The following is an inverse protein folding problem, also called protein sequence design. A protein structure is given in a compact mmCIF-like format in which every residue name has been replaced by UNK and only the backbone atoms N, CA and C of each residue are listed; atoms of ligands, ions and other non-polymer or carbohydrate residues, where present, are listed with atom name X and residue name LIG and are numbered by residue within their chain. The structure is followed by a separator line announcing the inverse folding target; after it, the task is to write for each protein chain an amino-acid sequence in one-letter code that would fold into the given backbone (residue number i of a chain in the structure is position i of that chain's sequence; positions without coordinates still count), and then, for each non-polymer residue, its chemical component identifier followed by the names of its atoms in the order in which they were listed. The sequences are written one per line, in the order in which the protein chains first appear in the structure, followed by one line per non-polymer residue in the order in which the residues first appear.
data_IF_599654148101
#
_entry.id   IF_599654148101
#
_cell.length_a   1.000
_cell.length_b   1.000
_cell.length_c   1.000
_cell.angle_alpha   90.00
_cell.angle_beta   90.00
_cell.angle_gamma   90.00
#
_symmetry.space_group_name_H-M   'P 1'
#
loop_
_entity.id
_entity.type
_entity.pdbx_description
1 polymer ?
#
# COMPACT_ATOMS: atom_id res chain seq x y z
N UNK A 1 -43.73 -59.37 -14.11
CA UNK A 1 -44.71 -58.00 -14.32
C UNK A 1 -43.66 -57.04 -14.07
N UNK A 2 -44.36 -56.05 -15.22
CA UNK A 2 -43.84 -54.77 -15.45
C UNK A 2 -42.53 -54.30 -16.36
N UNK A 3 -43.02 -54.42 -17.45
CA UNK A 3 -41.89 -53.20 -18.21
C UNK A 3 -42.88 -52.23 -17.90
N UNK A 4 -42.04 -50.57 -17.88
CA UNK A 4 -42.24 -49.33 -17.57
C UNK A 4 -42.33 -48.46 -19.06
N UNK A 5 -43.33 -48.25 -19.55
CA UNK A 5 -42.91 -47.40 -20.89
C UNK A 5 -43.32 -46.18 -20.19
N UNK A 6 -41.98 -45.12 -20.97
CA UNK A 6 -41.47 -44.13 -20.85
C UNK A 6 -42.61 -43.45 -21.84
N UNK A 7 -43.35 -42.28 -21.69
CA UNK A 7 -44.36 -41.60 -22.44
C UNK A 7 -43.77 -39.63 -22.39
N UNK A 8 -43.62 -39.25 -23.01
CA UNK A 8 -43.57 -38.02 -23.08
C UNK A 8 -45.25 -37.31 -23.88
N UNK A 9 -45.04 -35.95 -23.39
CA UNK A 9 -45.98 -35.28 -23.95
C UNK A 9 -46.18 -33.87 -24.91
N UNK A 10 -46.67 -34.18 -26.24
CA UNK A 10 -46.25 -33.53 -27.27
C UNK A 10 -47.03 -32.39 -27.42
N UNK A 11 -46.92 -31.07 -27.60
CA UNK A 11 -47.47 -30.24 -27.29
C UNK A 11 -47.93 -29.86 -28.19
N UNK A 12 -49.72 -29.47 -28.22
CA UNK A 12 -51.05 -29.06 -29.43
C UNK A 12 -51.04 -27.44 -28.81
N UNK A 13 -50.34 -27.34 -30.80
CA UNK A 13 -51.12 -25.59 -30.54
C UNK A 13 -52.41 -25.98 -30.74
N UNK A 14 -53.27 -24.65 -29.87
CA UNK A 14 -54.33 -24.50 -30.02
C UNK A 14 -54.49 -22.88 -30.82
N UNK A 15 -54.76 -22.79 -31.70
CA UNK A 15 -55.54 -21.71 -32.22
C UNK A 15 -56.58 -21.09 -31.46
N UNK A 16 -56.76 -20.30 -31.14
CA UNK A 16 -58.18 -19.98 -31.13
C UNK A 16 -58.05 -18.33 -31.26
N UNK A 17 -59.10 -17.59 -32.28
CA UNK A 17 -59.19 -16.59 -32.58
C UNK A 17 -59.53 -15.35 -31.49
N UNK A 18 -59.01 -14.02 -31.85
CA UNK A 18 -59.48 -12.75 -30.93
C UNK A 18 -59.68 -11.99 -32.02
N UNK A 19 -61.24 -11.56 -31.70
CA UNK A 19 -62.26 -10.71 -32.20
C UNK A 19 -61.62 -8.98 -31.69
N UNK A 20 -61.34 -7.74 -32.86
CA UNK A 20 -60.94 -6.55 -31.98
C UNK A 20 -61.40 -6.02 -32.24
N UNK A 21 -62.24 -5.75 -30.91
CA UNK A 21 -63.46 -4.93 -30.12
C UNK A 21 -63.77 -5.11 -29.30
N UNK A 22 -62.68 -5.35 -27.70
CA UNK A 22 -62.71 -4.72 -26.55
C UNK A 22 -61.39 -5.04 -25.97
N UNK A 23 -61.50 -3.32 -25.72
CA UNK A 23 -60.43 -3.19 -24.67
C UNK A 23 -60.47 -1.65 -24.62
N UNK A 24 -61.38 -1.18 -23.96
CA UNK A 24 -61.04 0.29 -23.23
C UNK A 24 -61.77 0.66 -22.36
N UNK A 25 -61.32 0.36 -21.29
CA UNK A 25 -61.18 0.51 -19.76
C UNK A 25 -60.41 0.95 -19.03
N UNK A 26 -59.84 2.16 -18.99
CA UNK A 26 -58.72 2.57 -18.07
C UNK A 26 -59.13 2.22 -16.77
N UNK A 27 -58.16 1.46 -15.63
CA UNK A 27 -57.72 1.06 -14.68
C UNK A 27 -56.74 1.54 -13.77
N UNK A 28 -56.41 3.09 -13.46
CA UNK A 28 -55.94 3.37 -12.64
C UNK A 28 -54.84 2.87 -11.64
N UNK A 29 -53.91 1.83 -11.87
CA UNK A 29 -53.10 1.47 -10.39
C UNK A 29 -52.67 2.83 -10.04
N UNK A 30 -52.87 2.66 -8.33
CA UNK A 30 -52.11 3.51 -7.43
C UNK A 30 -50.63 4.11 -7.56
N UNK A 31 -49.72 4.42 -7.89
CA UNK A 31 -48.20 5.14 -8.54
C UNK A 31 -47.91 4.52 -6.82
N UNK A 32 -47.08 3.26 -7.04
CA UNK A 32 -46.22 2.88 -6.08
C UNK A 32 -45.38 4.30 -5.35
N UNK A 33 -45.23 4.46 -4.12
CA UNK A 33 -44.20 5.84 -3.32
C UNK A 33 -43.03 5.10 -3.82
N UNK A 34 -42.13 5.81 -4.46
CA UNK A 34 -40.78 5.85 -4.64
C UNK A 34 -39.85 5.20 -3.72
N UNK A 35 -40.15 3.53 -3.68
CA UNK A 35 -38.97 2.86 -2.43
C UNK A 35 -37.70 3.98 -2.41
N UNK A 36 -37.70 4.56 -1.18
CA UNK A 36 -36.51 5.12 -1.07
C UNK A 36 -35.52 3.89 -0.80
N UNK A 37 -34.14 3.81 -1.97
CA UNK A 37 -33.51 3.08 -2.49
C UNK A 37 -32.53 3.28 -0.61
N UNK A 38 -32.49 2.10 -0.31
CA UNK A 38 -31.73 2.04 0.97
C UNK A 38 -30.42 2.64 1.21
N UNK A 39 -30.13 3.74 2.44
CA UNK A 39 -29.04 4.04 2.11
C UNK A 39 -27.84 3.94 1.71
N UNK A 40 -27.46 4.77 0.87
CA UNK A 40 -26.00 4.24 0.28
C UNK A 40 -24.71 3.85 1.20
N UNK A 41 -24.16 2.59 0.52
CA UNK A 41 -22.88 2.45 1.45
C UNK A 41 -22.51 3.23 2.09
N UNK A 42 -22.35 3.12 3.61
CA UNK A 42 -21.67 4.19 4.49
C UNK A 42 -20.16 3.84 3.95
N UNK A 43 -19.72 5.06 3.18
CA UNK A 43 -18.10 5.24 2.59
C UNK A 43 -17.81 6.28 3.36
N UNK A 44 -16.93 5.82 3.91
CA UNK A 44 -15.50 6.75 5.32
C UNK A 44 -16.26 7.69 5.56
N UNK A 45 -18.25 7.46 6.35
CA UNK A 45 -18.51 8.54 6.96
C UNK A 45 -18.44 10.29 6.33
N UNK A 46 -17.73 11.26 7.81
CA UNK A 46 -17.46 12.39 7.92
C UNK A 46 -15.97 12.73 7.47
N UNK A 47 -15.39 11.54 6.65
CA UNK A 47 -13.88 11.88 6.83
C UNK A 47 -13.80 11.74 5.31
N UNK A 48 -14.57 11.25 4.19
CA UNK A 48 -14.56 11.45 3.12
C UNK A 48 -13.28 12.04 1.83
N UNK A 49 -13.65 13.29 2.30
CA UNK A 49 -12.81 14.42 1.69
C UNK A 49 -11.38 14.63 2.15
N UNK A 50 -11.45 14.49 3.41
CA UNK A 50 -10.28 14.68 4.41
C UNK A 50 -9.58 13.17 3.98
N UNK A 51 -9.56 12.36 3.94
CA UNK A 51 -8.84 10.84 3.05
C UNK A 51 -8.25 10.91 1.89
N UNK A 52 -9.48 11.66 1.50
CA UNK A 52 -8.72 11.79 -0.10
C UNK A 52 -7.75 13.14 -0.43
N UNK A 53 -8.06 14.01 0.21
CA UNK A 53 -6.91 15.04 0.16
C UNK A 53 -5.71 14.75 0.75
N UNK A 54 -6.03 13.88 2.07
CA UNK A 54 -4.23 13.34 2.60
C UNK A 54 -3.85 12.08 2.08
N UNK A 55 -4.24 11.40 1.70
CA UNK A 55 -4.16 10.14 0.14
C UNK A 55 -2.82 10.76 -0.62
N UNK A 56 -3.89 12.20 -1.35
CA UNK A 56 -3.55 12.88 -2.72
C UNK A 56 -1.68 14.15 -2.02
N UNK A 57 -1.88 14.22 -0.80
CA UNK A 57 -0.74 15.02 -0.23
C UNK A 57 0.46 13.81 -0.08
N UNK A 58 0.44 12.74 0.69
CA UNK A 58 1.36 11.90 0.57
C UNK A 58 1.92 11.29 -0.53
N UNK A 59 0.88 11.19 -1.69
CA UNK A 59 1.40 10.48 -3.24
C UNK A 59 1.44 12.06 -4.12
N UNK A 60 2.18 12.76 -3.63
CA UNK A 60 2.70 14.23 -4.20
C UNK A 60 4.09 13.82 -5.22
N UNK A 61 4.49 14.68 -6.16
CA UNK A 61 5.50 14.86 -6.76
C UNK A 61 6.57 15.01 -5.99
N UNK A 62 7.92 13.44 -6.60
CA UNK A 62 9.14 14.53 -5.97
C UNK A 62 8.90 13.54 -4.16
N UNK A 63 8.43 13.37 -3.61
CA UNK A 63 7.88 12.41 -2.32
C UNK A 63 7.80 11.34 -2.43
N UNK A 64 8.42 10.73 -1.04
CA UNK A 64 7.72 9.60 -0.55
C UNK A 64 7.49 9.39 0.88
N UNK A 65 7.26 7.90 1.82
CA UNK A 65 7.33 7.63 3.24
C UNK A 65 8.51 7.27 3.39
N UNK A 66 8.66 7.25 5.17
CA UNK A 66 9.65 7.30 5.60
C UNK A 66 8.98 5.86 6.54
N UNK A 67 9.40 5.09 6.47
CA UNK A 67 8.73 4.11 7.05
C UNK A 67 9.74 3.47 8.53
N UNK A 68 9.47 4.29 9.52
CA UNK A 68 10.40 3.88 10.79
C UNK A 68 9.56 3.04 11.50
N UNK A 69 8.42 2.30 11.61
CA UNK A 69 7.25 1.61 12.04
C UNK A 69 8.14 0.57 12.75
N UNK A 70 9.46 0.19 12.64
CA UNK A 70 10.16 -1.23 13.38
C UNK A 70 9.33 -1.47 14.75
N UNK A 71 8.61 -2.36 15.32
CA UNK A 71 8.17 -2.67 16.46
C UNK A 71 9.88 -2.52 17.15
N UNK A 72 9.48 -2.71 18.67
CA UNK A 72 10.84 -2.48 19.74
C UNK A 72 11.53 -3.66 19.71
N UNK A 73 10.85 -4.93 19.28
CA UNK A 73 12.20 -6.49 18.84
C UNK A 73 12.49 -6.11 17.79
N UNK A 74 12.17 -5.34 16.45
CA UNK A 74 12.56 -4.95 15.00
C UNK A 74 13.88 -4.17 15.35
N UNK A 75 13.47 -2.75 15.94
CA UNK A 75 14.59 -1.95 16.06
C UNK A 75 15.69 -2.56 17.19
N UNK A 76 15.48 -3.17 17.59
CA UNK A 76 16.48 -3.70 18.64
C UNK A 76 17.36 -4.55 18.10
N UNK A 77 17.07 -5.06 16.68
CA UNK A 77 17.69 -6.02 15.63
C UNK A 77 18.70 -4.95 14.83
N UNK A 78 18.39 -3.81 14.65
CA UNK A 78 18.99 -2.90 14.24
C UNK A 78 20.18 -2.09 14.61
N UNK A 79 19.80 -2.11 16.17
CA UNK A 79 20.88 -1.48 17.37
C UNK A 79 22.16 -2.01 17.78
N UNK A 80 21.26 -3.50 17.42
CA UNK A 80 22.23 -4.45 17.56
C UNK A 80 23.27 -4.67 16.41
N UNK A 81 22.96 -4.27 15.02
CA UNK A 81 24.07 -4.34 14.49
C UNK A 81 25.07 -2.96 14.39
N UNK A 82 24.78 -2.24 14.88
CA UNK A 82 25.85 -1.47 15.46
C UNK A 82 26.07 -1.23 16.66
N UNK A 83 26.31 -2.29 17.57
CA UNK A 83 26.60 -2.45 19.03
C UNK A 83 25.71 -1.72 19.92
N UNK A 84 24.64 -1.29 20.02
CA UNK A 84 24.04 -0.66 20.74
C UNK A 84 22.48 -1.42 21.47
N UNK A 85 22.60 -1.57 22.92
CA UNK A 85 21.47 -2.35 22.97
C UNK A 85 19.60 -2.10 22.93
N UNK A 86 18.98 -2.27 23.07
CA UNK A 86 17.59 -2.33 22.67
C UNK A 86 16.70 -1.58 23.99
N UNK A 87 17.52 -0.34 24.17
CA UNK A 87 16.58 0.48 25.00
C UNK A 87 15.83 1.67 24.75
N UNK A 88 14.50 1.87 25.73
CA UNK A 88 13.74 2.77 25.24
C UNK A 88 14.84 4.10 24.54
N UNK A 89 15.58 4.27 25.32
CA UNK A 89 16.52 5.68 25.40
C UNK A 89 17.38 6.19 23.90
N UNK A 90 18.17 4.47 23.37
CA UNK A 90 18.48 4.09 22.10
C UNK A 90 17.88 4.10 20.91
N UNK A 91 16.65 3.99 21.23
CA UNK A 91 14.90 3.76 20.59
C UNK A 91 14.60 5.40 20.12
N UNK A 92 14.66 5.87 21.37
CA UNK A 92 14.39 7.62 20.78
C UNK A 92 15.15 8.50 20.39
N UNK A 93 16.75 7.98 20.87
CA UNK A 93 17.82 9.36 20.14
C UNK A 93 17.54 8.54 18.43
N UNK A 94 17.60 7.17 17.83
CA UNK A 94 17.81 6.82 17.13
C UNK A 94 16.71 7.53 16.00
N UNK A 95 14.92 7.78 16.89
CA UNK A 95 13.75 8.52 16.18
C UNK A 95 14.35 9.86 16.12
N UNK A 96 14.54 10.46 17.12
CA UNK A 96 15.02 11.89 17.33
C UNK A 96 16.21 11.87 16.08
N UNK A 97 17.16 11.57 15.78
CA UNK A 97 17.89 11.90 14.36
C UNK A 97 17.23 12.01 13.47
N UNK A 98 16.59 10.74 12.70
CA UNK A 98 15.67 11.00 11.76
C UNK A 98 14.32 11.76 11.61
N UNK A 99 13.73 12.30 12.63
CA UNK A 99 12.58 13.13 12.83
C UNK A 99 13.01 14.56 12.98
N UNK A 100 14.51 15.06 13.60
CA UNK A 100 14.76 16.28 13.69
C UNK A 100 15.77 16.59 12.41
N UNK A 101 15.76 15.73 11.00
CA UNK A 101 16.34 15.62 9.66
C UNK A 101 16.10 17.33 8.92
N UNK A 102 16.89 18.31 9.04
CA UNK A 102 15.93 19.95 8.59
C UNK A 102 15.91 18.95 6.99
N UNK A 103 14.90 19.58 6.15
CA UNK A 103 14.70 20.00 4.90
C UNK A 103 14.44 18.50 4.23
N UNK A 104 14.03 17.69 5.43
CA UNK A 104 13.57 16.22 4.90
C UNK A 104 12.39 16.10 4.27
N UNK A 105 11.54 17.33 4.49
CA UNK A 105 10.03 17.60 4.15
C UNK A 105 10.15 17.93 2.72
N UNK A 106 11.30 18.15 1.76
CA UNK A 106 11.07 18.23 0.51
C UNK A 106 11.29 16.61 -0.04
N UNK A 107 11.56 15.35 0.43
CA UNK A 107 11.41 14.44 -0.33
C UNK A 107 10.44 13.36 0.40
N UNK A 108 10.29 13.21 1.23
CA UNK A 108 9.35 12.80 2.27
C UNK A 108 7.87 13.38 2.54
N UNK A 109 7.51 12.95 2.15
CA UNK A 109 5.49 13.24 2.29
C UNK A 109 5.31 12.86 3.78
N UNK A 110 5.06 11.38 3.95
CA UNK A 110 4.94 10.73 5.03
C UNK A 110 5.83 10.01 6.05
N UNK A 111 5.95 9.91 7.37
CA UNK A 111 6.37 8.91 8.33
C UNK A 111 5.31 8.22 8.72
N UNK A 112 5.77 6.60 9.08
CA UNK A 112 5.13 5.47 9.61
C UNK A 112 5.85 5.62 10.65
N UNK A 113 5.01 5.87 12.08
CA UNK A 113 5.72 5.17 13.12
C UNK A 113 5.22 4.08 13.92
N UNK A 114 5.68 3.85 15.07
CA UNK A 114 5.38 2.75 15.83
C UNK A 114 4.57 3.56 17.12
N UNK A 115 3.92 2.76 18.09
CA UNK A 115 3.10 3.09 19.03
C UNK A 115 3.93 4.09 19.78
N UNK A 116 5.20 3.20 20.19
CA UNK A 116 5.94 4.41 21.47
C UNK A 116 6.52 5.58 20.69
N UNK A 117 7.06 5.53 19.26
CA UNK A 117 7.44 6.82 18.62
C UNK A 117 6.18 7.69 18.28
N UNK A 118 4.82 7.58 18.49
CA UNK A 118 3.96 8.62 18.47
C UNK A 118 3.65 9.25 19.27
N UNK A 119 4.02 8.65 20.60
CA UNK A 119 3.96 9.12 21.66
C UNK A 119 4.84 9.79 22.78
N UNK A 120 6.12 9.63 22.19
CA UNK A 120 7.72 9.81 22.33
C UNK A 120 7.99 11.60 21.75
N UNK A 121 8.67 12.04 22.38
CA UNK A 121 9.48 13.70 22.13
C UNK A 121 10.57 13.29 22.12
N UNK A 122 11.43 14.42 21.49
CA UNK A 122 13.01 14.85 21.55
C UNK A 122 13.15 14.78 22.85
N UNK A 123 14.52 14.75 23.18
CA UNK A 123 15.17 15.05 24.57
C UNK A 123 15.20 16.42 25.03
N UNK A 124 14.74 17.80 24.52
CA UNK A 124 14.11 19.10 24.27
C UNK A 124 12.84 19.13 25.02
N UNK A 125 11.55 18.45 24.48
CA UNK A 125 10.80 18.19 24.88
C UNK A 125 9.25 18.08 23.89
N UNK A 126 10.25 18.47 22.36
CA UNK A 126 9.25 18.65 21.39
C UNK A 126 9.03 17.28 21.18
N UNK A 127 7.25 17.04 20.87
CA UNK A 127 6.66 16.02 20.65
C UNK A 127 6.98 15.65 18.93
N UNK A 128 7.58 14.08 18.69
CA UNK A 128 7.85 13.70 17.04
C UNK A 128 6.68 13.62 16.27
N UNK A 129 5.65 14.03 16.80
CA UNK A 129 4.47 14.42 15.44
C UNK A 129 4.39 16.02 14.71
N UNK A 130 4.54 16.78 15.97
CA UNK A 130 5.04 18.49 15.72
C UNK A 130 5.86 18.61 15.40
N UNK A 131 7.68 17.64 15.39
CA UNK A 131 8.67 17.63 14.41
C UNK A 131 8.67 17.56 12.89
N UNK A 132 7.57 15.96 12.57
CA UNK A 132 7.06 16.12 11.39
C UNK A 132 6.39 16.91 10.69
N UNK A 133 5.08 18.07 11.21
CA UNK A 133 4.34 18.84 10.78
C UNK A 133 5.21 19.71 10.85
N UNK A 134 6.50 20.51 11.18
CA UNK A 134 7.24 21.42 10.97
C UNK A 134 7.92 21.06 9.62
N UNK A 135 8.15 19.82 9.44
CA UNK A 135 9.09 19.51 8.31
C UNK A 135 8.31 19.49 6.58
N UNK A 136 6.58 19.46 6.87
CA UNK A 136 5.28 19.17 6.23
C UNK A 136 5.48 17.65 5.65
N UNK A 137 5.81 17.30 6.58
CA UNK A 137 5.72 15.55 6.89
C UNK A 137 4.66 14.89 7.36
N UNK A 138 3.56 14.30 6.79
CA UNK A 138 2.37 13.39 7.51
C UNK A 138 2.78 12.40 8.69
N UNK A 139 2.21 12.37 10.18
CA UNK A 139 2.30 11.16 10.88
C UNK A 139 2.04 10.26 10.01
N UNK A 140 2.02 8.76 10.37
CA UNK A 140 1.19 8.04 10.46
C UNK A 140 1.48 6.70 11.18
N UNK A 141 0.76 5.67 11.36
CA UNK A 141 0.84 4.55 12.59
C UNK A 141 0.44 3.23 11.73
N UNK A 142 1.41 2.18 12.39
CA UNK A 142 1.27 1.22 12.40
C UNK A 142 0.60 0.50 12.87
N UNK A 143 -0.85 0.08 12.55
CA UNK A 143 -2.05 0.07 13.62
C UNK A 143 -2.03 -2.00 14.06
N UNK A 144 -1.16 -2.64 12.85
CA UNK A 144 -1.43 -4.10 13.23
C UNK A 144 -0.50 -4.55 14.31
N UNK A 145 -0.96 -5.93 14.69
CA UNK A 145 -0.26 -6.36 16.11
C UNK A 145 0.75 -7.63 15.70
N UNK A 146 1.11 -7.75 14.39
CA UNK A 146 2.26 -8.92 13.91
C UNK A 146 1.86 -9.96 13.36
N UNK A 147 2.24 -10.58 12.92
CA UNK A 147 2.12 -12.13 11.63
C UNK A 147 2.04 -13.34 12.57
N UNK A 148 1.07 -14.21 12.73
CA UNK A 148 1.02 -15.37 13.78
C UNK A 148 0.82 -16.85 12.71
N UNK A 149 1.38 -17.84 13.17
CA UNK A 149 1.04 -18.91 12.16
C UNK A 149 -0.45 -18.71 12.30
N UNK A 150 -1.16 -19.23 10.81
CA UNK A 150 -2.22 -20.26 10.46
C UNK A 150 -2.34 -21.10 10.64
N UNK A 151 -3.11 -21.14 11.57
CA UNK A 151 -3.74 -22.88 12.05
C UNK A 151 -4.05 -23.44 10.46
N UNK A 152 -4.07 -24.77 10.24
CA UNK A 152 -3.96 -25.59 9.29
C UNK A 152 -3.45 -24.70 8.19
N UNK A 153 -2.72 -24.33 7.76
CA UNK A 153 -1.83 -24.06 6.76
C UNK A 153 -0.61 -24.60 6.89
N UNK A 154 0.18 -24.28 5.60
CA UNK A 154 1.54 -25.31 5.87
C UNK A 154 2.31 -24.35 5.72
N UNK A 155 2.77 -23.56 7.18
CA UNK A 155 3.63 -23.00 7.52
C UNK A 155 3.48 -21.30 6.80
N UNK A 156 2.05 -20.96 6.45
CA UNK A 156 1.77 -19.33 6.52
C UNK A 156 1.39 -18.74 7.76
N UNK A 157 1.35 -17.34 7.46
CA UNK A 157 0.80 -16.18 8.41
C UNK A 157 -0.07 -15.67 8.21
N UNK A 158 -0.89 -15.50 9.38
CA UNK A 158 -1.86 -14.22 9.23
C UNK A 158 -1.90 -13.14 10.23
N UNK A 159 -1.99 -12.28 10.07
CA UNK A 159 -1.88 -10.86 10.89
C UNK A 159 -3.16 -10.46 11.90
N UNK A 160 -2.68 -10.25 12.90
CA UNK A 160 -3.85 -10.11 14.07
C UNK A 160 -3.96 -8.62 14.39
N UNK A 161 -4.62 -7.73 15.05
CA UNK A 161 -5.03 -6.84 15.74
C UNK A 161 -6.08 -5.68 15.49
N UNK A 162 -7.10 -6.40 14.45
CA UNK A 162 -8.39 -6.01 14.18
C UNK A 162 -9.20 -5.22 15.93
N UNK A 163 -8.97 -6.28 17.03
CA UNK A 163 -9.90 -6.32 17.79
C UNK A 163 -9.23 -4.75 19.00
N UNK A 164 -10.08 -4.09 19.36
CA UNK A 164 -10.38 -2.83 19.71
C UNK A 164 -9.45 -1.67 18.55
N UNK A 165 -9.44 -2.43 17.30
CA UNK A 165 -8.62 -1.64 16.10
C UNK A 165 -9.19 0.18 15.89
N UNK A 166 -10.55 0.25 16.05
CA UNK A 166 -11.69 1.48 15.94
C UNK A 166 -11.45 1.84 16.79
N UNK A 167 -11.42 2.19 18.06
CA UNK A 167 -10.47 3.31 19.14
C UNK A 167 -9.08 3.15 19.49
N UNK A 168 -8.39 2.11 18.88
CA UNK A 168 -7.27 2.98 18.40
C UNK A 168 -6.69 4.03 17.66
N UNK A 169 -7.81 3.48 16.65
CA UNK A 169 -7.54 4.60 15.45
C UNK A 169 -8.04 6.01 15.55
N UNK A 170 -9.24 5.83 16.73
CA UNK A 170 -9.75 7.10 16.38
C UNK A 170 -9.25 8.44 17.43
N UNK A 171 -8.07 7.34 18.79
CA UNK A 171 -6.75 7.94 19.45
C UNK A 171 -5.38 8.09 18.99
N UNK A 172 -5.22 7.25 17.97
CA UNK A 172 -4.46 8.03 16.85
C UNK A 172 -4.19 9.06 16.09
N UNK A 173 -5.41 9.29 15.64
CA UNK A 173 -6.02 9.98 15.01
C UNK A 173 -5.90 11.55 16.23
N UNK A 174 -6.45 11.76 16.91
CA UNK A 174 -6.38 12.64 18.29
C UNK A 174 -4.84 12.64 18.40
N UNK A 175 -3.77 12.25 18.52
CA UNK A 175 -2.77 12.59 18.59
C UNK A 175 -1.56 12.66 17.68
N UNK A 176 -2.36 12.86 16.55
CA UNK A 176 -1.91 13.76 15.56
C UNK A 176 -1.69 12.59 13.98
N UNK A 177 -1.86 11.28 13.84
CA UNK A 177 -1.52 10.37 12.87
C UNK A 177 -3.07 10.45 12.34
N UNK A 178 -2.63 10.91 10.57
CA UNK A 178 -3.66 10.85 9.21
C UNK A 178 -3.53 9.76 8.34
N UNK A 179 -2.58 9.03 8.12
CA UNK A 179 -2.71 7.49 7.89
C UNK A 179 -2.26 6.41 8.52
N UNK A 180 -2.67 5.07 8.23
CA UNK A 180 -2.41 4.03 8.94
C UNK A 180 -1.93 3.07 7.88
N UNK A 181 -0.64 2.22 8.52
CA UNK A 181 -0.08 0.63 8.18
C UNK A 181 -0.53 -0.20 8.76
N UNK A 182 -1.33 -1.35 7.48
CA UNK A 182 -1.50 -2.63 8.32
C UNK A 182 -0.48 -3.72 7.25
N UNK A 183 0.44 -4.78 7.62
CA UNK A 183 0.93 -5.04 6.85
C UNK A 183 0.73 -6.88 7.06
N UNK A 184 0.00 -7.56 5.61
CA UNK A 184 -0.06 -9.17 5.82
C UNK A 184 1.44 -9.20 5.03
N UNK A 185 1.00 -10.85 4.70
CA UNK A 185 2.54 -11.18 3.82
C UNK A 185 1.96 -12.77 3.53
N UNK A 186 1.96 -13.22 2.23
CA UNK A 186 1.70 -14.50 1.30
C UNK A 186 3.41 -14.79 1.48
N UNK A 187 3.32 -16.15 1.45
CA UNK A 187 4.36 -17.09 1.29
C UNK A 187 4.17 -17.26 -0.12
N UNK A 188 5.34 -17.68 -1.14
CA UNK A 188 5.73 -18.19 -2.37
C UNK A 188 6.15 -19.64 -1.98
N UNK A 189 6.93 -19.69 -1.06
CA UNK A 189 7.67 -21.07 -0.80
C UNK A 189 6.72 -21.71 -0.46
N UNK A 190 6.08 -21.45 1.01
CA UNK A 190 5.25 -22.12 1.27
C UNK A 190 3.78 -22.70 1.07
N UNK A 191 3.44 -21.51 -0.37
CA UNK A 191 2.39 -21.41 -1.02
C UNK A 191 1.73 -20.75 -1.54
N UNK A 192 0.99 -20.29 -2.25
CA UNK A 192 0.28 -19.50 -1.23
C UNK A 192 -1.18 -19.87 -1.55
N UNK A 193 -1.82 -20.81 -0.58
CA UNK A 193 -3.05 -21.59 -0.16
C UNK A 193 -4.23 -20.59 -0.13
N UNK A 194 -5.28 -21.15 -0.93
CA UNK A 194 -6.57 -20.20 -1.05
C UNK A 194 -6.94 -20.08 0.46
N UNK A 195 -6.67 -20.19 1.72
CA UNK A 195 -6.47 -19.82 2.58
C UNK A 195 -5.93 -18.51 3.45
N UNK A 196 -4.65 -18.68 2.86
CA UNK A 196 -3.74 -17.93 3.51
C UNK A 196 -4.18 -16.21 2.44
N UNK A 197 -4.45 -16.77 1.15
CA UNK A 197 -4.76 -15.47 0.36
C UNK A 197 -6.10 -15.02 0.68
N UNK A 198 -7.32 -15.63 1.07
CA UNK A 198 -7.98 -14.75 1.59
C UNK A 198 -8.16 -14.30 2.33
N UNK A 199 -7.63 -14.84 3.85
CA UNK A 199 -7.23 -14.58 4.97
C UNK A 199 -6.32 -12.61 4.79
N UNK A 200 -4.99 -13.20 4.15
CA UNK A 200 -4.47 -11.77 3.81
C UNK A 200 -5.32 -10.94 3.61
N UNK A 201 -5.99 -10.72 2.85
CA UNK A 201 -6.72 -10.06 2.20
C UNK A 201 -8.29 -9.42 2.68
N UNK A 202 -8.77 -10.20 3.24
CA UNK A 202 -9.80 -10.07 3.82
C UNK A 202 -10.05 -9.22 5.43
N UNK A 203 -8.46 -9.45 6.09
CA UNK A 203 -7.93 -8.87 7.23
C UNK A 203 -7.46 -7.35 6.93
N UNK A 204 -6.63 -7.74 5.68
CA UNK A 204 -6.34 -6.02 4.85
C UNK A 204 -8.06 -5.47 5.10
N UNK A 205 -9.09 -5.52 4.39
CA UNK A 205 -10.18 -5.22 4.16
C UNK A 205 -11.01 -4.66 5.25
N UNK A 206 -11.29 -5.74 6.23
CA UNK A 206 -11.65 -5.06 7.44
C UNK A 206 -10.65 -3.83 8.19
N UNK A 207 -9.64 -4.00 7.87
CA UNK A 207 -8.39 -2.88 8.80
C UNK A 207 -8.82 -1.63 7.86
N UNK A 208 -9.14 -1.76 6.69
CA UNK A 208 -8.96 -0.43 5.75
C UNK A 208 -10.51 0.25 5.67
N UNK A 209 -11.61 -0.84 6.05
CA UNK A 209 -12.72 0.29 6.50
C UNK A 209 -12.71 0.49 7.92
N UNK A 210 -12.26 0.12 8.72
CA UNK A 210 -12.48 1.01 10.30
C UNK A 210 -10.97 1.82 10.16
N UNK A 211 -10.36 2.02 9.50
CA UNK A 211 -9.03 3.32 9.71
C UNK A 211 -9.99 4.23 8.72
N UNK A 212 -10.53 4.15 7.75
CA UNK A 212 -11.41 5.41 7.12
C UNK A 212 -12.40 5.69 7.97
N UNK A 213 -13.36 4.98 8.46
CA UNK A 213 -14.51 5.31 9.48
C UNK A 213 -13.74 5.90 11.06
N UNK A 214 -12.53 5.96 10.69
CA UNK A 214 -11.62 6.86 11.95
C UNK A 214 -10.55 7.76 11.14
N UNK A 215 -11.09 8.08 10.48
CA UNK A 215 -10.09 9.41 9.75
C UNK A 215 -8.57 9.20 9.17
N UNK A 216 -8.15 7.51 9.39
CA UNK A 216 -7.16 7.35 8.87
C UNK A 216 -7.06 6.82 7.46
N UNK A 217 -5.93 7.50 6.12
CA UNK A 217 -5.94 6.67 4.94
C UNK A 217 -5.08 5.43 5.26
N UNK A 218 -5.92 4.20 4.91
CA UNK A 218 -5.01 2.91 5.34
C UNK A 218 -3.88 2.63 3.98
N UNK A 219 -3.04 2.39 4.46
CA UNK A 219 -2.28 1.68 3.86
C UNK A 219 -2.04 0.44 3.66
N UNK A 220 -2.78 0.10 2.74
CA UNK A 220 -3.18 -1.70 2.50
C UNK A 220 -1.41 -2.42 2.16
N UNK A 221 -1.01 -2.96 2.73
CA UNK A 221 0.53 -4.03 2.39
C UNK A 221 -0.05 -5.44 2.43
N UNK A 222 -0.09 -5.76 1.19
CA UNK A 222 -0.29 -6.91 0.93
C UNK A 222 1.37 -7.59 0.08
N UNK A 223 2.13 -7.80 1.01
CA UNK A 223 3.19 -8.32 0.91
C UNK A 223 3.86 -9.77 0.27
N UNK A 224 4.02 -9.77 -0.83
CA UNK A 224 4.38 -11.45 -1.23
C UNK A 224 5.92 -11.37 -0.66
N UNK A 225 5.79 -12.28 -0.26
CA UNK A 225 7.43 -12.50 0.74
C UNK A 225 8.30 -12.83 -0.29
N UNK A 226 9.75 -11.91 -0.12
CA UNK A 226 10.44 -12.35 -1.11
C UNK A 226 11.09 -13.93 -1.40
N UNK A 227 11.27 -14.24 0.00
CA UNK A 227 11.95 -15.82 0.25
C UNK A 227 11.67 -17.43 -0.99
N UNK A 228 12.68 -17.70 -1.19
CA UNK A 228 12.70 -18.90 -2.10
C UNK A 228 13.99 -18.80 -3.48
N UNK A 229 14.02 -19.81 -4.26
CA UNK A 229 14.69 -19.88 -5.73
C UNK A 229 13.88 -19.58 -6.41
N UNK A 230 12.23 -19.04 -6.46
CA UNK A 230 11.50 -18.84 -7.76
C UNK A 230 11.72 -17.55 -8.59
N UNK A 231 11.45 -18.26 -10.13
CA UNK A 231 11.66 -17.02 -10.86
C UNK A 231 10.43 -16.08 -10.88
N UNK A 232 10.95 -15.02 -11.41
CA UNK A 232 9.99 -13.64 -11.62
C UNK A 232 8.55 -13.93 -11.86
N UNK A 233 8.17 -14.64 -12.80
CA UNK A 233 7.37 -14.70 -13.59
C UNK A 233 6.52 -15.87 -12.21
N UNK A 234 7.02 -16.25 -11.34
CA UNK A 234 5.68 -16.94 -10.48
C UNK A 234 5.91 -16.31 -9.27
N UNK A 235 6.50 -15.20 -9.19
CA UNK A 235 6.57 -13.82 -7.94
C UNK A 235 5.00 -13.35 -8.58
N UNK A 236 5.24 -12.96 -10.31
CA UNK A 236 3.89 -12.10 -10.92
C UNK A 236 2.85 -12.89 -10.68
N UNK A 237 2.54 -14.02 -11.03
CA UNK A 237 1.63 -15.22 -10.85
C UNK A 237 1.05 -15.37 -9.56
N UNK A 238 1.17 -15.23 -8.54
CA UNK A 238 1.62 -15.38 -7.11
C UNK A 238 0.66 -13.71 -6.79
N UNK A 239 1.23 -12.69 -7.19
CA UNK A 239 0.89 -11.39 -6.88
C UNK A 239 -0.26 -10.87 -7.90
N UNK A 240 -0.69 -11.48 -8.57
CA UNK A 240 -2.03 -11.39 -9.66
C UNK A 240 -3.01 -12.13 -8.58
N UNK A 241 -2.96 -13.56 -8.64
CA UNK A 241 -4.01 -13.83 -7.82
C UNK A 241 -4.42 -13.47 -6.26
N UNK A 242 -3.05 -12.93 -5.61
CA UNK A 242 -3.40 -11.91 -3.94
C UNK A 242 -4.11 -10.97 -4.45
N UNK A 243 -3.73 -10.06 -5.41
CA UNK A 243 -4.00 -8.51 -5.63
C UNK A 243 -5.34 -8.43 -5.95
N UNK A 244 -5.68 -9.61 -6.56
CA UNK A 244 -7.38 -9.83 -7.60
C UNK A 244 -8.50 -9.69 -5.97
N UNK A 245 -8.21 -10.62 -4.99
CA UNK A 245 -8.88 -10.66 -3.83
C UNK A 245 -8.55 -9.55 -2.35
N UNK A 246 -7.72 -8.78 -2.77
CA UNK A 246 -7.60 -8.04 -2.07
C UNK A 246 -7.96 -6.77 -2.68
N UNK A 247 -8.20 -6.33 -3.43
CA UNK A 247 -9.37 -5.33 -4.41
C UNK A 247 -10.85 -5.96 -4.55
N UNK A 248 -11.09 -7.15 -4.71
CA UNK A 248 -12.46 -7.33 -4.51
C UNK A 248 -13.00 -7.49 -3.10
N UNK A 249 -11.95 -7.87 -2.21
CA UNK A 249 -12.30 -7.72 -0.48
C UNK A 249 -12.86 -6.49 -0.42
N UNK A 250 -11.68 -5.29 -0.72
CA UNK A 250 -11.91 -4.08 -0.16
C UNK A 250 -12.92 -3.81 -0.53
N UNK A 251 -13.56 -4.03 -1.94
CA UNK A 251 -14.77 -3.30 -2.32
C UNK A 251 -15.89 -4.17 -1.58
N UNK A 252 -16.12 -5.18 -1.31
CA UNK A 252 -16.85 -6.08 -0.41
C UNK A 252 -17.33 -5.28 1.20
N UNK A 253 -15.84 -4.64 1.64
CA UNK A 253 -15.99 -3.67 2.89
C UNK A 253 -15.96 -2.50 2.13
N UNK A 254 -16.88 -2.26 1.54
CA UNK A 254 -17.51 -0.59 1.20
C UNK A 254 -15.94 0.32 1.43
N UNK A 255 -14.78 -0.12 1.21
CA UNK A 255 -13.41 0.92 1.03
C UNK A 255 -13.79 1.34 0.15
N UNK A 256 -13.30 2.71 0.25
CA UNK A 256 -13.07 4.18 -1.02
C UNK A 256 -11.93 3.94 -1.59
N UNK A 257 -11.62 3.40 -2.73
CA UNK A 257 -10.12 3.42 -2.74
C UNK A 257 -9.43 5.08 -3.21
N UNK A 258 -10.00 6.12 -3.76
CA UNK A 258 -9.64 7.03 -3.73
C UNK A 258 -9.21 7.88 -2.12
N UNK A 259 -9.30 6.98 -0.92
CA UNK A 259 -8.78 7.10 -0.12
C UNK A 259 -8.22 6.19 0.81
N UNK A 260 -7.49 5.36 -0.20
CA UNK A 260 -6.54 5.23 0.34
C UNK A 260 -4.71 5.06 0.05
N UNK A 261 -3.87 3.93 0.04
CA UNK A 261 -2.60 4.09 -0.52
C UNK A 261 -2.83 2.17 -0.66
N UNK A 262 -1.92 2.02 -1.74
CA UNK A 262 -1.06 0.55 -1.19
C UNK A 262 0.53 0.19 -1.23
N UNK A 263 1.00 -0.42 -0.59
CA UNK A 263 2.43 -0.61 -0.28
C UNK A 263 2.18 -1.87 -0.92
N UNK A 264 2.74 -2.08 -1.84
CA UNK A 264 3.01 -3.74 -2.45
C UNK A 264 3.91 -3.97 -2.61
N UNK A 265 4.89 -5.48 -2.45
CA UNK A 265 6.39 -5.77 -2.81
C UNK A 265 6.31 -5.14 -4.41
N UNK A 266 7.84 -5.03 -4.44
CA UNK A 266 7.86 -5.30 -6.35
C UNK A 266 7.91 -6.93 -6.87
N UNK A 267 7.22 -6.42 -7.73
CA UNK A 267 7.86 -8.48 -8.79
C UNK A 267 9.06 -8.84 -8.98
N UNK A 268 10.28 -9.18 -8.23
CA UNK A 268 11.27 -9.76 -8.21
C UNK A 268 11.28 -10.95 -8.51
N UNK A 269 12.39 -11.65 -8.58
CA UNK A 269 12.66 -13.37 -8.89
C UNK A 269 13.20 -13.42 -6.82
N UNK A 270 12.68 -14.50 -6.64
CA UNK A 270 12.97 -14.92 -5.50
C UNK A 270 14.66 -14.56 -4.87
N UNK A 271 14.61 -14.38 -3.13
CA UNK A 271 15.73 -14.12 -2.64
C UNK A 271 17.48 -15.13 -3.33
N UNK A 272 16.67 -16.74 -2.94
CA UNK A 272 17.97 -17.67 -3.48
C UNK A 272 17.47 -17.94 -4.96
N UNK A 273 16.93 -16.75 -6.07
CA UNK A 273 17.29 -17.07 -7.27
C UNK A 273 18.37 -16.95 -7.93
N UNK A 274 19.38 -17.61 -8.89
CA UNK A 274 20.41 -18.32 -9.08
C UNK A 274 20.76 -16.43 -10.34
N UNK A 275 19.61 -16.10 -10.88
CA UNK A 275 19.43 -15.42 -12.04
C UNK A 275 18.59 -13.62 -11.88
N UNK A 276 19.18 -12.48 -11.11
CA UNK A 276 19.15 -11.45 -10.67
C UNK A 276 18.30 -11.05 -11.98
N UNK A 277 17.52 -10.30 -11.75
CA UNK A 277 16.71 -9.50 -12.80
C UNK A 277 17.22 -8.01 -13.05
N UNK A 278 17.23 -7.30 -14.09
CA UNK A 278 17.43 -5.99 -13.96
C UNK A 278 16.45 -5.16 -13.61
N UNK A 279 16.71 -3.65 -13.12
CA UNK A 279 15.42 -2.95 -13.15
C UNK A 279 14.45 -2.56 -13.82
N UNK A 280 14.78 -2.94 -15.58
CA UNK A 280 13.88 -2.32 -16.66
C UNK A 280 12.89 -3.85 -16.33
N UNK A 281 13.14 -5.10 -16.43
CA UNK A 281 12.56 -6.39 -15.99
C UNK A 281 11.55 -6.32 -15.00
N UNK A 282 12.06 -5.92 -13.49
CA UNK A 282 11.22 -5.41 -12.10
C UNK A 282 10.24 -4.78 -12.71
N UNK A 283 10.61 -3.65 -13.41
CA UNK A 283 9.60 -2.25 -13.19
C UNK A 283 8.74 -2.91 -14.73
N UNK A 284 8.78 -3.57 -15.61
CA UNK A 284 7.92 -4.32 -16.89
C UNK A 284 6.75 -5.27 -15.78
N UNK A 285 7.63 -5.88 -15.15
CA UNK A 285 7.17 -7.43 -14.46
C UNK A 285 5.83 -6.72 -13.57
N UNK A 286 6.44 -5.50 -12.85
CA UNK A 286 5.66 -5.09 -11.79
C UNK A 286 4.48 -3.86 -11.98
N UNK A 287 4.99 -3.32 -13.42
CA UNK A 287 4.09 -2.39 -13.96
C UNK A 287 2.87 -2.79 -14.51
N UNK A 288 3.41 -4.28 -15.02
CA UNK A 288 2.12 -5.04 -15.49
C UNK A 288 0.94 -5.57 -14.57
N UNK A 289 1.44 -6.22 -13.68
CA UNK A 289 0.99 -6.73 -12.32
C UNK A 289 0.04 -5.59 -11.87
N UNK A 290 -0.06 -3.99 -11.85
CA UNK A 290 -0.15 -2.74 -11.49
C UNK A 290 -1.48 -2.66 -12.21
N UNK A 291 -1.06 -2.73 -13.60
CA UNK A 291 -2.33 -2.71 -14.59
C UNK A 291 -3.14 -3.58 -14.55
N UNK A 292 -2.79 -4.94 -14.25
CA UNK A 292 -4.12 -5.96 -14.46
C UNK A 292 -5.01 -5.88 -13.04
N UNK A 293 -4.30 -5.34 -12.00
CA UNK A 293 -5.23 -5.76 -10.71
C UNK A 293 -5.64 -4.37 -9.89
N UNK A 294 -4.86 -2.86 -10.02
CA UNK A 294 -4.82 -1.90 -9.26
C UNK A 294 -5.67 -1.03 -10.03
N UNK A 295 -7.12 -0.27 -9.54
CA UNK A 295 -7.79 0.28 -10.16
C UNK A 295 -7.41 1.89 -10.32
N UNK A 296 -7.31 2.67 -11.24
CA UNK A 296 -6.92 3.83 -11.17
C UNK A 296 -7.11 4.82 -10.00
N UNK A 297 -8.73 4.39 -9.60
CA UNK A 297 -9.12 5.36 -8.16
C UNK A 297 -8.03 5.16 -7.11
N UNK A 298 -7.28 4.11 -7.00
CA UNK A 298 -5.77 4.61 -5.98
C UNK A 298 -5.09 5.70 -5.83
N UNK A 299 -4.83 6.32 -5.32
CA UNK A 299 -3.79 7.94 -5.56
C UNK A 299 -2.25 7.21 -5.63
N UNK A 300 -2.10 6.55 -5.35
CA UNK A 300 -0.52 6.09 -4.98
C UNK A 300 -0.13 4.95 -4.09
N UNK A 301 0.94 4.48 -5.05
CA UNK A 301 1.64 3.31 -5.14
C UNK A 301 2.84 3.25 -4.42
N UNK A 302 3.42 2.67 -2.98
CA UNK A 302 4.11 2.65 -2.32
C UNK A 302 4.97 1.92 -1.82
N UNK A 303 5.77 1.56 -2.78
CA UNK A 303 7.18 0.67 -2.65
C UNK A 303 7.46 0.11 -1.59
N UNK A 304 7.37 -0.96 -0.85
CA UNK A 304 8.31 -1.41 0.27
C UNK A 304 9.49 -1.87 -0.25
N UNK A 305 10.57 -1.39 -0.02
CA UNK A 305 12.10 -2.19 -0.29
C UNK A 305 12.58 -3.56 -0.51
N UNK A 306 11.60 -4.08 0.32
CA UNK A 306 12.03 -5.21 1.31
C UNK A 306 13.04 -5.66 1.09
N UNK A 307 13.77 -6.62 1.02
CA UNK A 307 15.43 -7.37 0.84
C UNK A 307 16.11 -6.35 -0.17
N UNK A 308 15.48 -5.39 -0.39
CA UNK A 308 16.89 -4.66 -1.47
C UNK A 308 17.93 -3.73 -1.07
N UNK A 309 18.91 -3.85 -1.25
CA UNK A 309 20.01 -2.54 -1.20
C UNK A 309 19.03 -1.44 -1.51
N UNK A 310 19.88 0.01 -0.79
CA UNK A 310 19.60 1.30 -0.81
C UNK A 310 19.44 1.39 -2.64
N UNK A 311 20.51 1.28 -2.96
CA UNK A 311 20.70 1.84 -4.25
C UNK A 311 20.05 0.71 -5.09
N UNK A 312 19.69 -0.86 -5.47
CA UNK A 312 18.13 -1.35 -6.08
C UNK A 312 17.09 -0.87 -6.38
N UNK A 313 16.80 -0.77 -4.80
CA UNK A 313 15.77 0.00 -4.76
C UNK A 313 15.46 1.53 -5.70
N UNK A 314 16.33 2.36 -5.26
CA UNK A 314 16.35 3.27 -6.06
C UNK A 314 16.28 3.11 -7.64
N UNK A 315 16.93 1.79 -8.34
CA UNK A 315 17.25 2.23 -9.84
C UNK A 315 16.31 1.18 -9.96
N UNK A 316 15.28 0.08 -9.20
CA UNK A 316 14.05 0.04 -9.71
C UNK A 316 12.53 0.81 -10.00
N UNK A 317 12.48 1.64 -8.77
CA UNK A 317 11.72 2.91 -8.63
C UNK A 317 11.52 3.30 -9.91
N UNK A 318 13.16 3.82 -9.89
CA UNK A 318 13.19 5.24 -11.05
C UNK A 318 13.10 4.36 -12.54
N UNK A 319 13.16 3.22 -12.97
CA UNK A 319 12.64 2.22 -13.70
C UNK A 319 11.43 1.80 -13.72
N UNK A 320 10.39 1.97 -13.36
CA UNK A 320 8.92 1.91 -13.33
C UNK A 320 8.82 3.53 -13.09
N UNK A 321 9.08 4.68 -12.60
CA UNK A 321 9.05 5.78 -13.09
C UNK A 321 9.27 6.13 -14.70
N UNK A 322 10.33 5.63 -15.62
CA UNK A 322 10.54 5.64 -16.87
C UNK A 322 9.25 5.88 -18.08
N UNK A 323 8.08 5.47 -17.30
CA UNK A 323 7.26 5.50 -18.19
C UNK A 323 5.72 6.15 -17.29
N UNK A 324 4.76 6.81 -18.36
CA UNK A 324 3.48 7.24 -17.91
C UNK A 324 2.61 6.31 -16.76
N UNK A 325 2.73 6.21 -15.32
CA UNK A 325 1.43 5.65 -14.75
C UNK A 325 0.33 6.29 -14.21
N UNK A 326 -0.87 5.60 -14.11
CA UNK A 326 -1.89 6.38 -13.98
C UNK A 326 -2.14 6.68 -12.21
N UNK A 327 -0.94 5.87 -11.66
CA UNK A 327 -1.22 5.84 -10.23
C UNK A 327 0.01 6.90 -9.65
N UNK A 328 0.34 7.60 -8.70
CA UNK A 328 1.60 8.07 -8.46
C UNK A 328 2.76 6.96 -7.47
N UNK A 329 3.38 6.55 -8.28
CA UNK A 329 4.09 5.02 -8.27
C UNK A 329 5.58 6.06 -7.17
N UNK A 330 5.60 5.58 -6.11
CA UNK A 330 6.51 5.79 -4.92
C UNK A 330 7.00 4.94 -4.13
N UNK A 331 7.44 5.23 -3.04
CA UNK A 331 7.92 4.65 -2.39
C UNK A 331 7.66 4.75 -0.98
N UNK A 332 7.94 3.66 0.19
CA UNK A 332 7.72 3.63 1.72
C UNK A 332 8.64 2.92 2.05
N UNK A 333 9.70 3.30 2.35
CA UNK A 333 11.30 2.50 2.54
C UNK A 333 11.29 2.62 3.95
N UNK A 334 12.06 1.55 4.34
CA UNK A 334 12.49 1.50 5.64
C UNK A 334 14.16 1.21 5.44
N UNK A 335 14.76 -0.06 5.47
CA UNK A 335 15.93 -0.04 5.23
C UNK A 335 16.90 1.09 4.09
N UNK A 336 16.08 1.20 2.56
CA UNK A 336 16.43 1.37 1.84
C UNK A 336 16.92 3.01 2.08
N UNK A 337 16.00 3.42 3.16
CA UNK A 337 16.09 5.03 3.58
C UNK A 337 17.04 5.37 5.02
N UNK A 338 17.60 4.17 5.96
CA UNK A 338 17.99 4.13 7.31
C UNK A 338 19.02 3.05 7.29
N UNK A 339 19.52 2.39 6.28
CA UNK A 339 21.24 1.63 6.40
C UNK A 339 22.36 2.47 6.67
N UNK A 340 22.52 3.05 5.26
CA UNK A 340 23.50 4.20 5.63
C UNK A 340 23.54 5.32 6.90
N UNK A 341 22.30 5.68 7.98
CA UNK A 341 22.35 6.46 8.67
C UNK A 341 22.23 5.50 9.78
N UNK A 342 22.15 4.47 9.85
CA UNK A 342 22.53 3.44 11.09
C UNK A 342 23.73 3.26 11.15
N UNK A 343 24.38 3.07 10.00
CA UNK A 343 25.93 2.58 10.17
C UNK A 343 27.09 3.69 10.27
N UNK A 344 26.16 5.13 10.08
CA UNK A 344 27.43 6.54 9.62
C UNK A 344 26.78 6.91 11.55
N UNK A 345 25.80 6.65 11.88
CA UNK A 345 25.30 7.17 13.11
C UNK A 345 26.44 6.56 14.10
N UNK A 346 26.71 5.09 14.41
CA UNK A 346 27.00 4.25 15.22
C UNK A 346 27.05 4.78 16.85
N UNK A 347 25.44 4.71 16.57
CA UNK A 347 25.06 5.13 18.38
C UNK A 347 25.63 6.92 18.91
N UNK A 348 26.52 7.24 18.38
CA UNK A 348 27.18 8.44 18.66
C UNK A 348 26.63 9.76 18.62
N UNK A 349 26.75 10.73 19.46
CA UNK A 349 25.98 12.12 19.74
C UNK A 349 27.07 12.86 18.85
N UNK A 350 27.87 12.74 18.20
CA UNK A 350 28.83 13.49 17.20
C UNK A 350 28.82 13.06 15.56
N UNK A 351 28.09 12.01 15.69
CA UNK A 351 27.86 11.39 14.46
C UNK A 351 26.48 11.48 13.94
N UNK A 352 25.85 12.43 14.79
CA UNK A 352 24.35 12.62 14.19
C UNK A 352 23.85 13.44 12.42
N UNK A 353 24.53 14.93 12.56
CA UNK A 353 24.83 15.45 11.30
C UNK A 353 25.24 14.95 10.00
N UNK A 354 26.18 13.87 10.60
CA UNK A 354 27.08 12.76 9.28
C UNK A 354 25.59 12.28 8.99
N UNK A 355 24.74 11.37 9.71
CA UNK A 355 23.98 10.58 9.43
C UNK A 355 22.52 10.82 9.08
N UNK A 356 22.37 12.55 9.57
CA UNK A 356 21.00 12.97 8.90
C UNK A 356 21.65 13.20 7.29
N UNK A 357 22.69 13.86 6.74
CA UNK A 357 23.13 14.02 5.72
C UNK A 357 23.22 12.83 5.11
N UNK A 358 23.71 11.47 5.24
CA UNK A 358 23.01 10.21 5.04
C UNK A 358 21.46 10.01 4.18
N UNK A 359 20.62 10.37 5.15
CA UNK A 359 19.43 9.93 5.10
C UNK A 359 18.79 11.13 3.97
N UNK A 360 19.46 12.23 3.98
CA UNK A 360 18.49 13.26 3.00
C UNK A 360 19.32 12.81 1.64
N UNK A 361 20.71 11.98 1.75
CA UNK A 361 21.16 11.94 0.25
C UNK A 361 20.43 10.54 -0.64
N UNK A 362 20.00 9.54 0.51
CA UNK A 362 18.62 8.44 0.30
C UNK A 362 16.91 9.12 -0.12
N UNK A 363 16.91 9.84 0.95
CA UNK A 363 15.66 10.19 0.75
C UNK A 363 15.27 11.48 -0.99
N UNK A 364 16.61 12.10 -1.18
CA UNK A 364 16.87 12.90 -2.43
C UNK A 364 16.82 11.78 -3.61
N UNK A 365 17.89 10.72 -3.47
CA UNK A 365 17.63 9.67 -4.81
C UNK A 365 16.65 8.63 -5.30
N UNK A 366 15.54 8.76 -4.21
CA UNK A 366 14.27 8.32 -4.28
C UNK A 366 13.39 9.03 -4.55
N UNK A 367 13.60 10.47 -4.04
CA UNK A 367 12.64 11.60 -4.97
C UNK A 367 13.14 11.88 -6.21
N UNK A 368 14.07 11.62 -6.68
CA UNK A 368 14.44 11.52 -8.30
C UNK A 368 14.34 10.22 -8.78
N UNK A 369 14.28 9.58 -8.01
CA UNK A 369 13.82 8.08 -8.84
C UNK A 369 12.18 7.95 -9.09
N UNK A 370 11.62 8.74 -7.97
CA UNK A 370 9.78 8.80 -8.33
C UNK A 370 9.63 9.87 -8.97
N UNK A 371 10.38 10.80 -9.96
CA UNK A 371 10.70 11.60 -10.79
C UNK A 371 11.20 11.06 -12.15
N UNK A 372 11.69 9.57 -12.09
CA UNK A 372 11.76 9.02 -13.37
C UNK A 372 13.46 9.76 -13.62
N UNK A 373 13.92 10.20 -13.04
CA UNK A 373 15.20 11.22 -13.09
C UNK A 373 16.48 10.73 -12.43
N UNK A 374 16.15 9.39 -11.70
CA UNK A 374 17.82 9.34 -10.86
C UNK A 374 18.91 8.74 -12.31
N UNK A 375 19.99 9.32 -11.92
CA UNK A 375 20.89 8.26 -12.69
C UNK A 375 22.12 8.20 -11.75
N UNK A 376 22.56 6.42 -12.31
CA UNK A 376 23.82 6.21 -11.23
C UNK A 376 24.74 6.78 -11.00
N UNK A 377 25.08 8.08 -11.09
CA UNK A 377 25.78 9.07 -11.29
C UNK A 377 25.13 10.24 -10.21
N UNK A 378 23.98 10.28 -9.52
CA UNK A 378 23.77 10.70 -8.37
C UNK A 378 23.30 12.02 -8.90
N UNK A 379 23.22 11.88 -10.37
CA UNK A 379 23.29 13.41 -10.98
C UNK A 379 21.57 13.27 -11.79
N UNK A 380 20.85 14.59 -11.63
CA UNK A 380 19.27 14.39 -12.13
C UNK A 380 19.43 13.81 -14.18
N UNK A 381 18.54 13.35 -14.41
CA UNK A 381 18.75 13.29 -15.87
C UNK A 381 18.90 14.26 -16.29
N UNK A 382 18.87 15.20 -17.22
CA UNK A 382 18.11 16.13 -18.69
C UNK A 382 16.47 15.43 -18.83
N UNK A 383 15.97 16.28 -18.98
CA UNK A 383 14.47 15.13 -19.58
C UNK A 383 14.68 15.11 -21.36
N UNK A 384 13.94 13.65 -21.51
CA UNK A 384 14.27 14.09 -23.02
C UNK A 384 13.40 14.97 -23.87
N UNK A 385 13.75 15.49 -24.36
CA UNK A 385 12.13 16.29 -25.28
C UNK A 385 11.07 15.62 -25.68
N UNK A 386 10.37 15.96 -25.75
CA UNK A 386 8.89 15.44 -25.75
C UNK A 386 9.06 15.41 -27.75
N UNK A 387 8.71 14.19 -28.08
CA UNK A 387 8.81 13.88 -29.25
C UNK A 387 7.94 14.89 -29.72
N UNK A 388 8.13 15.94 -30.45
CA UNK A 388 6.49 16.64 -31.12
C UNK A 388 6.34 15.84 -32.33
N UNK A 389 5.22 15.94 -32.20
CA UNK A 389 4.28 15.39 -32.89
C UNK A 389 4.42 16.25 -34.53
N UNK A 390 5.66 15.94 -35.41
CA UNK A 390 5.14 16.38 -36.55
C UNK A 390 3.85 17.24 -36.96
N UNK A 391 3.53 18.26 -37.54
CA UNK A 391 2.48 18.28 -37.93
C UNK A 391 2.60 17.92 -39.18
N UNK A 392 1.38 17.39 -39.64
CA UNK A 392 1.43 17.03 -41.08
C UNK A 392 0.91 18.06 -42.31
N UNK A 393 1.42 18.50 -43.27
CA UNK A 393 1.13 19.08 -44.19
C UNK A 393 0.02 19.15 -44.90
N UNK A 394 -1.31 19.90 -44.93
CA UNK A 394 -1.95 20.17 -45.38
C UNK A 394 -1.45 20.55 -47.02
N UNK A 395 -1.98 19.86 -47.96
CA UNK A 395 -1.04 20.28 -49.07
C UNK A 395 -3.18 20.74 -49.42
#
# INVERSE_FOLDING_TARGET
MATAKLSAPASQWAIGGRNPADLRRSTLLPAASPRRVAAAPIRAGSYSDELVQTAKSIASPGRGILAIDESNATCGKRLASIGLDNTEANRQAYRQLLLTTGGLGEYISGAILFEETLYQSTTDGKKFVDCLRHENIMPGIKVDKGLVPLPGSNNESWCQGLDGLASRCAEYYKQGARFAKWRTVVSVPNGPSALAVKEASWGLARYAAIAQDNGLVPIVEPEILLDGDHPIERTLEVAEKVWAEVFFYLAENNVMFEGILLKPSMVTPGAEHKEKASPETIAKFTLTMLKRRVPPAVPGIMFLSGGQSEVEATLNLNAMNQSPNPWHVSFSYARALQNSVLKTWQGRPENVEAAQKALLVRARANSLAQLGRYSAEGRARRPRPACSRRAIPTK
#
